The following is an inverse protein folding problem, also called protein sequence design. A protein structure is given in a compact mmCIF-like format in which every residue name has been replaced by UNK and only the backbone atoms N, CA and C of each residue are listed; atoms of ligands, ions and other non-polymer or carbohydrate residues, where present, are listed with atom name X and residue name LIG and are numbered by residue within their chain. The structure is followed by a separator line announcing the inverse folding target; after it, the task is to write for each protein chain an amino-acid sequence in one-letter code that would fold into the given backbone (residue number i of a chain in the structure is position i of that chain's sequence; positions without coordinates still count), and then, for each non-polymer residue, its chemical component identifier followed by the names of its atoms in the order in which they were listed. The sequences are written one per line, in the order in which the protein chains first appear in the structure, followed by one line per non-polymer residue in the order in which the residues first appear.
data_IF_638667557433
#
_entry.id   IF_638667557433
#
_cell.length_a   1.000
_cell.length_b   1.000
_cell.length_c   1.000
_cell.angle_alpha   90.00
_cell.angle_beta   90.00
_cell.angle_gamma   90.00
#
_symmetry.space_group_name_H-M   'P 1'
#
loop_
_entity.id
_entity.type
_entity.pdbx_description
1 polymer ?
#
# COMPACT_ATOMS: atom_id res chain seq x y z
N UNK A 1 -9.99 -18.43 -4.77
CA UNK A 1 -8.98 -17.42 -4.80
C UNK A 1 -8.75 -16.16 -5.51
N UNK A 2 -8.56 -14.64 -4.97
CA UNK A 2 -8.70 -13.59 -5.49
C UNK A 2 -7.61 -12.69 -4.45
N UNK A 3 -6.98 -12.11 -5.88
CA UNK A 3 -5.82 -11.16 -5.45
C UNK A 3 -6.22 -9.83 -5.48
N UNK A 4 -6.16 -8.85 -4.51
CA UNK A 4 -6.03 -7.75 -4.29
C UNK A 4 -4.91 -6.99 -4.39
N UNK A 5 -4.56 -6.04 -5.16
CA UNK A 5 -2.92 -5.13 -5.17
C UNK A 5 -3.42 -3.77 -5.01
N UNK A 6 -2.75 -3.30 -4.16
CA UNK A 6 -3.19 -1.75 -3.82
C UNK A 6 -1.78 -1.34 -3.93
N UNK A 7 -1.43 0.00 -3.81
CA UNK A 7 -0.48 0.96 -3.56
C UNK A 7 -0.74 1.85 -2.61
N UNK A 8 -0.21 2.41 -1.75
CA UNK A 8 -0.63 3.30 -0.48
C UNK A 8 0.67 3.83 -0.20
N UNK A 9 0.20 5.45 -0.49
CA UNK A 9 0.83 6.28 -0.49
C UNK A 9 0.88 7.10 1.11
N UNK A 10 1.94 7.43 1.36
CA UNK A 10 1.42 7.90 3.34
C UNK A 10 2.68 7.98 4.07
N UNK A 11 2.21 7.72 5.07
CA UNK A 11 3.35 7.68 6.32
C UNK A 11 3.71 6.01 6.39
N UNK A 12 4.91 5.36 6.60
CA UNK A 12 5.16 4.28 6.81
C UNK A 12 4.71 3.65 8.21
N UNK A 13 4.01 4.43 9.66
CA UNK A 13 3.42 3.89 10.59
C UNK A 13 1.69 3.24 9.83
N UNK A 14 1.30 4.09 9.27
CA UNK A 14 -0.12 3.94 8.97
C UNK A 14 -0.06 2.96 7.63
N UNK A 15 1.24 2.42 6.94
CA UNK A 15 1.31 1.47 5.93
C UNK A 15 1.45 0.20 6.96
N UNK A 16 2.01 0.58 8.08
CA UNK A 16 2.77 -1.03 9.19
C UNK A 16 1.06 -1.54 9.73
N UNK A 17 0.07 -0.13 10.08
CA UNK A 17 -1.02 -0.24 10.47
C UNK A 17 -2.30 -1.00 9.56
N UNK A 18 -1.64 -1.01 8.06
CA UNK A 18 -2.58 -1.46 7.11
C UNK A 18 -2.56 -2.83 7.27
N UNK A 19 -1.10 -3.35 7.05
CA UNK A 19 -0.90 -4.07 7.14
C UNK A 19 -1.14 -5.14 7.93
N UNK A 20 -0.70 -5.00 9.71
CA UNK A 20 -1.26 -5.50 10.54
C UNK A 20 -3.19 -6.06 10.42
N UNK A 21 -3.80 -4.75 10.07
CA UNK A 21 -4.84 -4.87 10.50
C UNK A 21 -6.00 -5.93 9.45
N UNK A 22 -4.99 -5.98 8.17
CA UNK A 22 -5.10 -6.85 6.73
C UNK A 22 -5.35 -8.72 7.15
N UNK A 23 -3.83 -8.68 8.21
CA UNK A 23 -3.51 -9.63 8.33
C UNK A 23 -4.65 -10.29 9.90
N UNK A 24 -4.97 -9.28 10.35
CA UNK A 24 -6.57 -9.88 11.35
C UNK A 24 -7.32 -10.13 10.61
N UNK A 25 -7.55 -9.93 9.25
CA UNK A 25 -9.27 -10.21 8.47
C UNK A 25 -9.63 -11.72 8.73
N UNK A 26 -10.67 -12.30 8.81
CA UNK A 26 -11.05 -13.64 8.65
C UNK A 26 -10.80 -13.35 7.18
N UNK A 27 -10.22 -15.20 6.90
CA UNK A 27 -10.07 -15.74 5.43
C UNK A 27 -9.20 -15.33 4.74
N UNK A 28 -7.92 -13.78 5.40
CA UNK A 28 -6.98 -13.73 4.58
C UNK A 28 -6.01 -15.11 4.54
N UNK A 29 -5.19 -14.87 3.46
CA UNK A 29 -4.50 -16.26 3.28
C UNK A 29 -2.93 -15.65 3.26
N UNK A 30 -2.40 -14.62 2.71
CA UNK A 30 -1.23 -14.32 2.65
C UNK A 30 -1.26 -11.97 2.14
N UNK A 31 -0.50 -11.60 3.28
CA UNK A 31 -0.58 -10.01 2.97
C UNK A 31 1.07 -9.89 2.88
N UNK A 32 1.01 -9.43 1.68
CA UNK A 32 2.69 -9.33 0.87
C UNK A 32 3.08 -7.69 1.00
N UNK A 33 4.00 -7.52 1.42
CA UNK A 33 4.33 -5.84 0.84
C UNK A 33 5.77 -5.95 0.31
N UNK A 34 5.40 -5.68 -1.24
CA UNK A 34 6.34 -5.66 -2.54
C UNK A 34 7.56 -4.89 -2.45
N UNK A 35 8.65 -5.08 -2.25
CA UNK A 35 9.90 -3.83 -1.88
C UNK A 35 10.08 -2.78 -2.89
N UNK A 36 9.02 -3.21 -4.31
CA UNK A 36 10.14 -2.61 -5.94
C UNK A 36 9.40 -1.33 -5.91
N UNK A 37 8.61 -0.89 -5.17
CA UNK A 37 8.09 0.42 -5.47
C UNK A 37 9.24 1.60 -4.89
N UNK A 38 10.10 1.80 -4.06
CA UNK A 38 11.40 2.40 -4.31
C UNK A 38 11.20 2.63 -5.30
N UNK A 39 11.15 4.27 -5.69
CA UNK A 39 12.03 4.67 -6.70
C UNK A 39 12.79 4.66 -7.12
N UNK A 40 13.47 3.58 -7.53
CA UNK A 40 14.94 3.63 -7.99
C UNK A 40 15.20 4.96 -8.45
N UNK A 41 16.17 5.55 -7.75
CA UNK A 41 16.82 6.99 -7.41
C UNK A 41 17.83 6.87 -9.16
N UNK A 42 17.46 6.81 -10.26
CA UNK A 42 17.73 6.84 -11.42
C UNK A 42 17.58 7.40 -12.30
N UNK A 43 15.82 8.10 -12.00
CA UNK A 43 15.46 9.10 -12.84
C UNK A 43 16.62 10.72 -12.92
N UNK A 44 17.96 10.85 -13.79
CA UNK A 44 18.36 11.39 -14.18
C UNK A 44 17.78 12.30 -15.43
N UNK A 45 16.59 13.15 -14.58
CA UNK A 45 16.39 14.18 -15.28
C UNK A 45 15.19 15.17 -14.37
N UNK A 46 15.18 14.63 -12.52
CA UNK A 46 14.48 15.61 -12.25
C UNK A 46 15.80 16.66 -11.96
N UNK A 47 15.17 17.53 -12.53
CA UNK A 47 15.63 19.11 -12.44
C UNK A 47 14.90 19.56 -10.97
N UNK A 48 15.92 19.51 -9.63
CA UNK A 48 15.35 20.20 -8.53
C UNK A 48 16.42 21.01 -7.91
N UNK A 49 16.04 22.26 -8.30
CA UNK A 49 17.12 23.03 -7.55
C UNK A 49 17.42 23.15 -6.14
N UNK A 50 18.07 22.01 -5.50
CA UNK A 50 18.73 23.05 -4.23
C UNK A 50 18.22 23.23 -2.67
N UNK A 51 17.04 22.50 -2.52
CA UNK A 51 16.45 22.01 -1.33
C UNK A 51 16.17 20.42 -0.97
N UNK A 52 16.87 19.60 -0.39
CA UNK A 52 16.46 18.09 0.40
C UNK A 52 15.27 18.37 0.87
N UNK A 53 14.73 18.01 0.08
CA UNK A 53 12.50 17.71 0.40
C UNK A 53 12.21 16.45 0.89
N UNK A 54 12.86 16.31 2.20
CA UNK A 54 12.62 14.74 3.14
C UNK A 54 11.10 14.77 3.01
N UNK A 55 10.13 14.77 1.98
CA UNK A 55 8.69 14.75 1.88
C UNK A 55 7.85 14.18 1.23
N UNK A 56 8.46 13.56 0.23
CA UNK A 56 8.11 12.54 -0.53
C UNK A 56 7.21 11.74 -0.08
N UNK A 57 5.72 11.00 0.54
CA UNK A 57 5.45 10.21 1.43
C UNK A 57 5.68 8.88 0.60
N UNK A 58 6.24 7.67 1.59
CA UNK A 58 6.70 6.51 0.81
C UNK A 58 5.67 5.85 0.49
N UNK A 59 5.73 5.35 -1.15
CA UNK A 59 4.93 4.58 -1.86
C UNK A 59 5.18 3.32 -1.77
N UNK A 60 4.15 2.36 -1.12
CA UNK A 60 4.07 1.16 -0.73
C UNK A 60 3.33 0.38 -1.69
N UNK A 61 3.79 -1.13 -2.31
CA UNK A 61 2.68 -2.11 -2.69
C UNK A 61 2.37 -3.10 -1.59
N UNK A 62 1.22 -3.56 -1.91
CA UNK A 62 0.77 -4.58 -0.91
C UNK A 62 -0.07 -5.34 -1.78
N UNK A 63 0.39 -6.56 -1.65
CA UNK A 63 -0.74 -7.26 -2.33
C UNK A 63 -1.22 -8.43 -1.54
N UNK A 64 -2.12 -8.90 -1.21
CA UNK A 64 -3.42 -9.78 -0.32
C UNK A 64 -4.08 -10.74 -1.06
N UNK A 65 -3.98 -12.16 -0.33
CA UNK A 65 -4.48 -13.17 -0.97
C UNK A 65 -5.52 -13.85 -0.36
N UNK A 66 -7.08 -13.80 -0.33
CA UNK A 66 -7.91 -14.10 0.18
C UNK A 66 -9.07 -14.96 -0.57
N UNK A 67 -9.98 -15.51 0.09
CA UNK A 67 -11.01 -16.60 -0.72
C UNK A 67 -12.01 -15.00 -1.06
N UNK A 68 -12.50 -15.15 -2.64
CA UNK A 68 -13.44 -14.81 -3.10
C UNK A 68 -14.72 -13.85 -2.26
N UNK A 69 -15.16 -14.16 -1.37
CA UNK A 69 -16.05 -14.47 -0.66
C UNK A 69 -15.53 -12.82 0.78
N UNK A 70 -14.28 -13.17 0.75
CA UNK A 70 -13.78 -11.94 1.52
C UNK A 70 -13.32 -11.00 0.74
N UNK A 71 -13.19 -10.94 -0.18
CA UNK A 71 -12.10 -9.77 -1.19
C UNK A 71 -12.80 -8.16 -0.69
N UNK A 72 -14.49 -8.38 -0.37
CA UNK A 72 -14.86 -6.81 -0.01
C UNK A 72 -14.61 -6.77 1.11
N UNK A 73 -14.26 -7.29 2.25
CA UNK A 73 -13.87 -7.19 3.56
C UNK A 73 -12.81 -6.81 3.73
N UNK A 74 -12.02 -7.34 3.08
CA UNK A 74 -10.71 -7.18 2.88
C UNK A 74 -10.63 -5.15 2.10
N UNK A 75 -11.01 -4.35 1.44
CA UNK A 75 -11.46 -3.70 0.83
C UNK A 75 -11.82 -2.83 1.64
N UNK A 76 -12.77 -3.12 2.35
CA UNK A 76 -13.71 -2.16 3.18
C UNK A 76 -12.51 -1.94 4.26
N UNK A 77 -11.84 -3.25 4.99
CA UNK A 77 -11.00 -2.89 5.92
C UNK A 77 -9.51 -2.02 5.54
N UNK A 78 -9.18 -2.02 4.77
CA UNK A 78 -8.15 -1.26 4.17
C UNK A 78 -8.60 0.09 3.94
N UNK A 79 -9.60 0.56 2.94
CA UNK A 79 -10.51 2.22 3.05
C UNK A 79 -10.24 2.60 4.24
N UNK A 80 -10.79 1.82 5.37
CA UNK A 80 -11.30 2.10 6.57
C UNK A 80 -9.89 2.67 7.30
N UNK A 81 -8.68 1.85 7.29
CA UNK A 81 -7.27 2.34 8.13
C UNK A 81 -6.61 3.20 7.20
N UNK A 82 -7.36 3.49 6.17
CA UNK A 82 -6.50 4.38 5.14
C UNK A 82 -7.33 6.04 5.77
N UNK A 83 -8.59 6.02 5.57
CA UNK A 83 -9.01 6.85 6.07
C UNK A 83 -8.75 7.36 8.01
N UNK A 84 -7.73 6.45 8.48
CA UNK A 84 -7.97 6.67 9.76
C UNK A 84 -6.23 7.41 9.87
N UNK A 85 -5.57 7.07 9.07
CA UNK A 85 -4.29 7.16 8.94
C UNK A 85 -3.74 8.10 7.70
N UNK A 86 -4.39 8.59 7.13
CA UNK A 86 -4.43 9.46 5.75
C UNK A 86 -3.30 9.03 4.93
N UNK A 87 -3.27 7.78 4.86
CA UNK A 87 -2.91 7.30 3.71
C UNK A 87 -3.74 7.09 2.24
N UNK A 88 -3.58 7.60 1.08
CA UNK A 88 -4.04 6.77 -0.36
C UNK A 88 -4.07 5.72 -0.89
N UNK A 89 -4.83 5.29 -1.08
CA UNK A 89 -4.93 3.81 -1.45
C UNK A 89 -5.57 3.74 -2.86
N UNK A 90 -4.47 3.41 -3.53
CA UNK A 90 -5.29 3.08 -5.04
C UNK A 90 -5.01 1.46 -5.40
N UNK A 91 -6.10 0.50 -5.80
CA UNK A 91 -6.21 -0.61 -6.30
C UNK A 91 -5.83 -0.57 -7.67
N UNK A 92 -5.14 -1.79 -8.25
CA UNK A 92 -4.41 -2.01 -8.92
C UNK A 92 -4.66 -3.41 -9.89
N UNK A 93 -4.75 -3.47 -11.22
CA UNK A 93 -4.85 -5.35 -11.38
C UNK A 93 -3.43 -5.67 -11.94
N UNK A 94 -2.57 -4.79 -11.81
CA UNK A 94 -0.92 -5.16 -11.82
C UNK A 94 -0.27 -4.09 -11.30
N UNK A 95 1.06 -4.12 -10.92
CA UNK A 95 2.27 -3.10 -10.57
C UNK A 95 2.64 -2.84 -11.48
#
# INVERSE_FOLDING_TARGET
MTMIRLRATGTRTGFDALVAALHGVDGVERVEELADLMPHMDDDDSSSSGLTDDRGGDLHALEVEAPSPYADSVRETADDIAGRYGLVLEYVDEF
#
